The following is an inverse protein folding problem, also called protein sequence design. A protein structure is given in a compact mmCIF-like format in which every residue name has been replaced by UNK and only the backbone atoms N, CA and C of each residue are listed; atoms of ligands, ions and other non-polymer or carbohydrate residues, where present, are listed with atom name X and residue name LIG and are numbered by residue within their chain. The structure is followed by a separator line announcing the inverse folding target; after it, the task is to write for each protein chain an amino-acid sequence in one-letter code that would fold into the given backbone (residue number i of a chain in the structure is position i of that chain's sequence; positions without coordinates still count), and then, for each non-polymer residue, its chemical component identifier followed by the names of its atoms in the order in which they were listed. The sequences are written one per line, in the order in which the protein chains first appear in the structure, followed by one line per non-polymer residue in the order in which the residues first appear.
data_IF_901010316863
#
_entry.id   IF_901010316863
#
_cell.length_a   1.000
_cell.length_b   1.000
_cell.length_c   1.000
_cell.angle_alpha   90.00
_cell.angle_beta   90.00
_cell.angle_gamma   90.00
#
_symmetry.space_group_name_H-M   'P 1'
#
loop_
_entity.id
_entity.type
_entity.pdbx_description
1 polymer ?
#
# COMPACT_ATOMS: atom_id res chain seq x y z
N UNK A 1 -8.28 -8.60 9.40
CA UNK A 1 -7.77 -7.81 8.92
C UNK A 1 -8.39 -7.12 7.54
N UNK A 2 -9.14 -6.00 7.26
CA UNK A 2 -9.82 -5.65 6.41
C UNK A 2 -8.63 -5.03 5.03
N UNK A 3 -8.74 -5.81 4.42
CA UNK A 3 -7.92 -5.31 3.20
C UNK A 3 -8.83 -4.28 2.10
N UNK A 4 -8.58 -3.28 2.13
CA UNK A 4 -9.29 -2.73 0.70
C UNK A 4 -8.75 -2.44 -0.40
N UNK A 5 -9.17 -2.33 -1.81
CA UNK A 5 -8.69 -2.56 -3.01
C UNK A 5 -7.91 -0.54 -2.76
N UNK A 6 -6.62 -0.24 -3.81
CA UNK A 6 -6.02 0.78 -3.46
C UNK A 6 -7.02 1.90 -5.09
N UNK A 7 -6.88 2.89 -4.09
CA UNK A 7 -7.79 4.43 -4.37
C UNK A 7 -6.36 4.84 -5.54
N UNK A 8 -6.92 5.62 -6.66
CA UNK A 8 -6.17 6.59 -6.98
C UNK A 8 -4.78 7.19 -6.62
N UNK A 9 -4.75 7.72 -5.25
CA UNK A 9 -4.29 8.03 -4.50
C UNK A 9 -2.72 7.29 -4.20
N UNK A 10 -3.23 5.98 -3.43
CA UNK A 10 -2.63 4.91 -2.84
C UNK A 10 -1.51 4.69 -4.54
N UNK A 11 -2.20 4.32 -5.25
CA UNK A 11 -1.31 3.72 -6.95
C UNK A 11 -0.29 4.83 -7.10
N UNK A 12 -0.50 5.92 -7.00
CA UNK A 12 0.40 7.27 -7.04
C UNK A 12 1.45 7.13 -6.46
N UNK A 13 0.95 7.21 -5.19
CA UNK A 13 2.86 7.30 -4.40
C UNK A 13 3.12 5.81 -4.12
N UNK A 14 2.72 4.80 -4.45
CA UNK A 14 3.31 3.30 -4.42
C UNK A 14 3.94 3.29 -5.77
N UNK A 15 3.86 4.06 -6.70
CA UNK A 15 4.36 4.35 -8.27
C UNK A 15 5.72 5.53 -7.88
N UNK A 16 5.22 6.36 -7.52
CA UNK A 16 6.47 7.37 -6.69
C UNK A 16 7.91 6.74 -5.63
N UNK A 17 7.38 5.95 -5.09
CA UNK A 17 8.02 4.87 -4.28
C UNK A 17 8.86 3.25 -5.40
N UNK A 18 8.40 3.50 -6.33
CA UNK A 18 9.34 2.86 -7.60
C UNK A 18 8.23 1.48 -7.33
N UNK A 19 7.53 0.77 -6.79
CA UNK A 19 6.56 0.13 -6.85
C UNK A 19 5.49 -0.03 -7.73
N UNK A 20 5.37 -1.49 -7.61
CA UNK A 20 3.95 -1.76 -8.82
C UNK A 20 2.83 -1.66 -8.07
N UNK A 21 1.97 -0.80 -8.05
CA UNK A 21 0.77 -0.95 -7.43
C UNK A 21 -0.25 -2.07 -7.15
N UNK A 22 0.08 -3.27 -8.71
CA UNK A 22 -0.94 -3.86 -8.90
C UNK A 22 -0.44 -5.37 -7.55
N UNK A 23 0.71 -4.98 -7.41
CA UNK A 23 1.50 -5.82 -6.15
C UNK A 23 0.85 -5.79 -5.41
N UNK A 24 -0.20 -4.95 -4.92
CA UNK A 24 -0.17 -4.33 -3.54
C UNK A 24 -1.97 -4.52 -3.05
N UNK A 25 -2.12 -4.25 -2.08
CA UNK A 25 -3.70 -4.22 -0.98
C UNK A 25 -3.49 -3.10 0.28
N UNK A 26 -4.63 -2.27 0.10
CA UNK A 26 -4.55 -1.09 0.87
C UNK A 26 -5.24 -1.86 2.36
N UNK A 27 -4.05 -1.27 3.73
CA UNK A 27 -4.49 -2.01 4.80
C UNK A 27 -5.10 -0.73 6.01
N UNK A 28 -4.51 0.24 5.74
CA UNK A 28 -4.90 1.03 6.53
C UNK A 28 -4.08 2.19 6.52
N UNK A 29 -4.10 3.45 7.29
CA UNK A 29 -3.26 4.93 7.04
C UNK A 29 -3.20 5.58 8.42
N UNK A 30 -2.35 5.88 8.92
CA UNK A 30 -1.86 6.48 10.31
C UNK A 30 -1.20 8.02 9.42
N UNK A 31 -1.18 9.16 10.80
CA UNK A 31 -1.04 10.21 10.14
C UNK A 31 0.37 10.48 9.73
N UNK A 32 1.65 9.62 9.88
CA UNK A 32 2.94 9.00 9.28
C UNK A 32 2.95 8.30 8.16
N UNK A 33 1.65 7.29 8.17
CA UNK A 33 2.42 6.14 7.12
C UNK A 33 0.99 5.46 6.37
N UNK A 34 1.10 5.10 5.16
CA UNK A 34 0.47 4.12 4.39
C UNK A 34 0.80 2.63 4.69
N UNK A 35 0.16 1.62 5.14
CA UNK A 35 0.06 0.56 5.17
C UNK A 35 -0.07 -0.54 4.09
N UNK A 36 0.40 -1.25 3.98
CA UNK A 36 0.13 -1.93 2.22
C UNK A 36 0.12 -3.52 2.44
N UNK A 37 -0.64 -4.95 1.97
CA UNK A 37 -0.30 -5.69 1.69
C UNK A 37 0.32 -6.27 0.73
N UNK A 38 1.94 -6.55 0.68
CA UNK A 38 1.92 -7.24 -0.89
C UNK A 38 1.35 -8.76 -1.18
N UNK A 39 0.59 -9.46 -2.07
CA UNK A 39 -0.47 -9.99 -2.41
C UNK A 39 0.25 -11.78 -2.43
N UNK A 40 1.66 -11.32 -3.16
CA UNK A 40 1.89 -12.78 -3.30
C UNK A 40 2.74 -13.33 -2.07
N UNK A 41 3.60 -12.17 -1.37
CA UNK A 41 4.39 -12.89 -0.09
C UNK A 41 3.48 -12.92 1.06
N UNK A 42 2.42 -11.80 1.23
CA UNK A 42 1.66 -11.75 2.30
C UNK A 42 2.06 -10.78 3.13
N UNK A 43 3.43 -9.91 2.55
CA UNK A 43 4.30 -9.33 3.86
C UNK A 43 3.47 -7.79 3.92
N UNK A 44 2.92 -7.74 5.20
CA UNK A 44 3.04 -5.95 5.15
C UNK A 44 4.33 -4.92 5.02
N UNK A 45 3.70 -4.03 4.29
CA UNK A 45 4.61 -2.92 4.17
C UNK A 45 4.17 -1.40 4.58
N UNK A 46 4.95 -0.80 5.50
CA UNK A 46 4.96 0.31 5.65
C UNK A 46 5.76 1.93 4.96
N UNK A 47 5.07 2.13 4.30
CA UNK A 47 5.74 3.62 3.81
C UNK A 47 5.25 4.84 4.59
N UNK A 48 6.05 5.72 4.98
CA UNK A 48 6.24 6.94 5.16
C UNK A 48 5.47 7.81 4.47
N UNK A 49 4.61 8.64 5.14
CA UNK A 49 4.21 9.86 3.85
C UNK A 49 5.25 11.25 3.60
#
# INVERSE_FOLDING_TARGET
MITKELSVRHKRFLKEQKLNPEDFLYIATDMEAFKFLHKETGKAVWIRR
#
